data_IF_919169309850
#
_entry.id   IF_919169309850
#
_cell.length_a   1.000
_cell.length_b   1.000
_cell.length_c   1.000
_cell.angle_alpha   90.00
_cell.angle_beta   90.00
_cell.angle_gamma   90.00
#
_symmetry.space_group_name_H-M   'P 1'
#
loop_
_entity.id
_entity.type
_entity.pdbx_description
1 polymer ?
#
# COMPACT_ATOMS: atom_id res chain seq x y z
N UNK A 1 -12.82 -21.97 4.20
CA UNK A 1 -11.57 -21.28 3.38
C UNK A 1 -11.64 -20.21 3.10
N UNK A 2 -11.14 -19.07 4.12
CA UNK A 2 -11.00 -18.01 4.14
C UNK A 2 -10.61 -17.44 2.53
N UNK A 3 -11.97 -16.06 2.58
CA UNK A 3 -12.22 -15.44 1.78
C UNK A 3 -10.75 -13.95 1.76
N UNK A 4 -10.12 -14.12 0.86
CA UNK A 4 -9.13 -12.64 0.43
C UNK A 4 -9.97 -11.31 0.03
N UNK A 5 -8.83 -10.68 0.30
CA UNK A 5 -9.11 -9.00 0.25
C UNK A 5 -8.85 -9.09 -1.29
N UNK A 6 -8.09 -9.64 -1.62
CA UNK A 6 -7.33 -9.91 -2.74
C UNK A 6 -8.34 -10.59 -4.08
N UNK A 7 -9.62 -10.75 -3.59
CA UNK A 7 -10.68 -11.11 -4.40
C UNK A 7 -11.85 -10.46 -4.33
N UNK A 8 -11.94 -9.19 -3.42
CA UNK A 8 -13.08 -8.62 -3.00
C UNK A 8 -12.40 -6.80 -3.73
N UNK A 9 -13.05 -6.73 -4.86
CA UNK A 9 -12.81 -5.30 -5.38
C UNK A 9 -13.82 -4.17 -4.84
N UNK A 10 -15.06 -4.89 -4.49
CA UNK A 10 -15.54 -3.95 -3.86
C UNK A 10 -15.16 -3.15 -2.62
N UNK A 11 -14.29 -3.59 -2.15
CA UNK A 11 -14.04 -3.18 -0.57
C UNK A 11 -12.68 -1.89 -0.67
N UNK A 12 -12.47 -1.91 -2.12
CA UNK A 12 -11.37 -0.84 -2.42
C UNK A 12 -11.92 0.47 -3.34
N UNK A 13 -11.52 1.70 -2.52
CA UNK A 13 -11.26 2.79 -4.37
C UNK A 13 -11.02 2.26 -4.83
N UNK A 14 -11.55 3.08 -6.05
CA UNK A 14 -10.89 2.53 -7.53
C UNK A 14 -9.49 2.41 -7.61
N UNK A 15 -8.84 3.56 -6.97
CA UNK A 15 -7.16 4.08 -7.07
C UNK A 15 -6.67 3.41 -5.79
N UNK A 16 -7.08 3.08 -5.25
CA UNK A 16 -6.68 1.60 -4.19
C UNK A 16 -6.46 0.65 -4.78
N UNK A 17 -7.41 0.23 -5.47
CA UNK A 17 -7.53 -1.59 -6.02
C UNK A 17 -6.60 -1.17 -7.33
N UNK A 18 -6.28 -0.05 -8.18
CA UNK A 18 -5.83 0.04 -9.43
C UNK A 18 -4.10 -0.29 -8.54
N UNK A 19 -3.67 0.38 -7.14
CA UNK A 19 -2.37 0.22 -6.97
C UNK A 19 -2.27 -1.40 -7.28
N UNK A 20 -3.18 -2.12 -6.68
CA UNK A 20 -3.11 -3.77 -6.42
C UNK A 20 -2.76 -4.17 -7.51
N UNK A 21 -3.51 -3.88 -8.85
CA UNK A 21 -3.12 -3.90 -9.88
C UNK A 21 -1.82 -3.89 -10.88
N UNK A 22 -1.39 -2.97 -10.39
CA UNK A 22 -0.07 -2.31 -10.84
C UNK A 22 0.84 -3.09 -9.82
N UNK A 23 0.70 -3.20 -8.96
CA UNK A 23 2.20 -3.71 -7.91
C UNK A 23 2.04 -5.40 -8.52
N UNK A 24 0.81 -6.46 -8.64
CA UNK A 24 0.76 -7.23 -9.68
C UNK A 24 1.95 -7.14 -10.84
N UNK A 25 1.55 -6.08 -11.51
CA UNK A 25 2.57 -5.71 -12.90
C UNK A 25 4.08 -6.01 -12.36
N UNK A 26 4.60 -4.92 -11.41
CA UNK A 26 5.30 -5.23 -10.83
C UNK A 26 6.42 -5.87 -10.45
N UNK A 27 5.67 -6.93 -9.43
CA UNK A 27 5.84 -8.46 -9.10
C UNK A 27 6.44 -9.49 -10.77
N UNK A 28 5.88 -9.09 -11.32
CA UNK A 28 5.48 -9.91 -12.69
C UNK A 28 7.02 -9.25 -13.60
N UNK A 29 7.28 -8.13 -13.55
CA UNK A 29 8.00 -7.59 -14.31
C UNK A 29 9.82 -7.89 -13.76
N UNK A 30 9.53 -8.19 -12.46
CA UNK A 30 11.02 -8.57 -11.60
C UNK A 30 11.03 -9.50 -11.81
N UNK A 31 10.12 -11.06 -12.81
CA UNK A 31 10.37 -11.99 -12.38
C UNK A 31 10.11 -12.56 -11.55
N UNK A 32 9.32 -12.32 -10.15
CA UNK A 32 8.90 -12.98 -8.74
C UNK A 32 7.92 -13.53 -9.03
N UNK A 33 7.85 -14.54 -8.42
CA UNK A 33 6.41 -15.73 -8.40
C UNK A 33 5.49 -15.81 -7.11
N UNK A 34 5.68 -14.53 -6.64
CA UNK A 34 4.76 -13.65 -5.48
C UNK A 34 4.76 -12.52 -5.67
N UNK A 35 3.45 -12.57 -5.45
CA UNK A 35 3.14 -10.39 -5.62
C UNK A 35 3.24 -10.16 -3.44
N UNK A 36 3.67 -9.52 -3.42
CA UNK A 36 3.93 -9.27 -2.07
C UNK A 36 4.29 -7.62 -1.35
N UNK A 37 4.39 -7.36 -0.67
CA UNK A 37 4.72 -5.88 -0.32
C UNK A 37 5.50 -5.22 -0.69
N UNK A 38 6.89 -5.52 -1.17
CA UNK A 38 7.68 -4.91 -1.27
C UNK A 38 7.27 -4.15 -2.94
N UNK A 39 6.35 -5.01 -3.50
CA UNK A 39 6.37 -4.71 -5.15
C UNK A 39 5.12 -3.81 -4.86
N UNK A 40 4.56 -3.24 -3.83
CA UNK A 40 3.59 -2.30 -3.61
C UNK A 40 3.93 -1.07 -3.48
N UNK A 41 4.89 -0.98 -2.26
CA UNK A 41 6.05 0.20 -2.07
C UNK A 41 6.46 0.68 -3.21
N UNK A 42 7.06 -0.59 -4.34
CA UNK A 42 7.82 -0.12 -5.23
C UNK A 42 7.09 0.86 -6.30
N UNK A 43 5.79 0.42 -6.17
CA UNK A 43 4.68 1.12 -7.13
C UNK A 43 4.35 2.31 -6.58
N UNK A 44 4.11 2.23 -5.85
CA UNK A 44 3.60 3.61 -4.67
C UNK A 44 4.53 4.44 -5.35
N UNK A 45 6.00 4.20 -5.00
CA UNK A 45 6.83 5.43 -5.03
C UNK A 45 7.29 5.56 -6.44
N UNK A 46 7.02 4.88 -7.60
CA UNK A 46 7.64 4.86 -8.95
C UNK A 46 6.37 5.35 -9.64
N UNK A 47 5.37 5.27 -9.86
CA UNK A 47 3.85 5.59 -10.47
C UNK A 47 3.41 6.47 -10.28
N UNK A 48 3.07 7.54 -11.41
CA UNK A 48 3.27 8.95 -11.09
C UNK A 48 1.14 8.95 -10.62
N UNK A 49 0.61 7.38 -11.00
CA UNK A 49 -1.18 7.84 -10.50
C UNK A 49 -1.01 8.03 -8.64
N UNK A 50 0.30 7.63 -8.08
CA UNK A 50 0.37 7.90 -6.60
C UNK A 50 1.24 9.12 -5.90
N UNK A 51 1.80 9.60 -6.93
CA UNK A 51 2.70 10.57 -7.03
C UNK A 51 2.20 12.16 -5.71
N UNK A 52 0.61 11.94 -5.95
CA UNK A 52 0.11 13.11 -5.15
C UNK A 52 0.02 12.86 -3.63
N UNK A 53 -0.51 11.80 -3.41
CA UNK A 53 0.20 10.82 -2.13
C UNK A 53 0.90 11.08 -1.36
N UNK A 54 2.12 10.39 -2.20
CA UNK A 54 3.59 10.67 -2.03
C UNK A 54 3.89 11.66 -1.52
N UNK A 55 4.07 12.48 -2.60
CA UNK A 55 4.45 13.97 -2.62
C UNK A 55 4.18 14.56 -1.21
N UNK A 56 3.15 14.67 -0.39
CA UNK A 56 2.64 15.50 0.38
C UNK A 56 3.23 14.45 2.31
N UNK A 57 3.69 13.60 1.90
CA UNK A 57 4.46 12.86 2.84
C UNK A 57 6.36 13.33 2.81
N UNK A 58 6.24 13.26 4.74
CA UNK A 58 7.53 14.11 4.53
C UNK A 58 8.55 13.07 4.52
N UNK A 59 8.62 12.45 3.80
CA UNK A 59 9.80 11.08 3.47
C UNK A 59 10.46 11.49 2.18
N UNK A 60 12.05 10.86 2.44
CA UNK A 60 13.22 10.26 1.46
C UNK A 60 12.63 9.32 0.40
N UNK A 61 12.51 10.21 -0.65
CA UNK A 61 11.59 8.78 -1.59
C UNK A 61 12.93 7.80 -1.97
N UNK A 62 13.69 9.39 -2.46
CA UNK A 62 15.28 7.97 -2.88
C UNK A 62 15.34 6.63 -2.19
N UNK A 63 15.79 7.50 -0.89
CA UNK A 63 15.93 6.35 0.61
C UNK A 63 15.35 4.89 0.08
N UNK A 64 13.85 5.25 -0.15
CA UNK A 64 13.27 3.92 0.14
C UNK A 64 13.11 3.58 -0.90
N UNK A 65 13.17 4.50 -2.48
CA UNK A 65 13.04 3.21 -3.27
C UNK A 65 14.79 2.42 -3.14
N UNK A 66 15.30 3.04 -3.02
CA UNK A 66 17.19 2.49 -2.87
C UNK A 66 16.68 0.79 -1.94
N UNK A 67 16.03 1.38 -1.07
CA UNK A 67 16.27 -0.08 -0.21
C UNK A 67 14.95 -0.85 -0.68
N UNK A 68 14.00 -0.60 -1.43
CA UNK A 68 13.18 -1.60 -1.80
C UNK A 68 13.81 -2.13 -2.66
N UNK A 69 14.21 -1.35 -3.68
CA UNK A 69 14.83 -2.08 -5.05
C UNK A 69 15.98 -3.06 -4.51
N UNK A 70 16.59 -3.03 -3.45
CA UNK A 70 17.99 -3.86 -3.27
C UNK A 70 17.09 -5.17 -2.51
N UNK A 71 15.65 -5.10 -1.86
CA UNK A 71 15.09 -5.89 -1.36
C UNK A 71 14.57 -7.28 -2.56
N UNK A 72 14.26 -5.68 -3.14
CA UNK A 72 13.95 -6.97 -4.98
C UNK A 72 14.61 -7.45 -5.27
N UNK A 73 15.71 -7.46 -5.60
CA UNK A 73 17.03 -7.82 -6.39
C UNK A 73 17.57 -9.20 -5.77
N UNK A 74 17.34 -9.29 -4.45
CA UNK A 74 17.68 -10.21 -3.29
C UNK A 74 16.70 -11.55 -3.79
N UNK A 75 16.06 -11.12 -3.91
CA UNK A 75 14.53 -12.26 -4.16
C UNK A 75 14.71 -12.85 -5.56
N UNK A 76 14.45 -14.35 -5.71
CA UNK A 76 15.08 -15.44 -6.59
C UNK A 76 14.10 -15.22 -7.67
N UNK A 77 14.63 -14.99 -9.05
CA UNK A 77 13.97 -14.94 -9.77
C UNK A 77 12.63 -16.21 -9.98
N UNK A 78 11.96 -16.27 -10.69
CA UNK A 78 11.19 -17.36 -10.32
C UNK A 78 11.24 -18.34 -11.74
N UNK A 79 11.25 -19.65 -11.55
CA UNK A 79 11.75 -20.48 -12.34
C UNK A 79 10.55 -21.01 -12.93
N UNK A 80 9.41 -20.92 -12.01
CA UNK A 80 8.09 -21.52 -11.85
C UNK A 80 7.17 -21.22 -12.60
N UNK A 81 5.83 -21.43 -13.68
CA UNK A 81 4.81 -21.31 -13.79
C UNK A 81 3.80 -20.44 -12.88
N UNK A 82 3.91 -20.86 -11.73
CA UNK A 82 3.17 -21.01 -10.88
C UNK A 82 3.28 -19.03 -10.28
N UNK A 83 2.08 -18.27 -9.96
CA UNK A 83 2.49 -17.41 -9.56
C UNK A 83 1.49 -17.05 -8.59
N UNK A 84 1.87 -16.46 -6.92
CA UNK A 84 0.39 -16.50 -6.15
C UNK A 84 0.52 -15.27 -5.57
N UNK A 85 -0.39 -14.58 -4.58
CA UNK A 85 -0.09 -13.43 -3.79
C UNK A 85 -0.06 -13.79 -2.19
N UNK A 86 1.61 -13.04 -1.96
CA UNK A 86 1.64 -13.52 -0.84
C UNK A 86 0.85 -13.22 0.33
N UNK A 87 0.97 -14.44 1.44
CA UNK A 87 0.70 -14.34 2.82
C UNK A 87 0.85 -12.77 3.64
N UNK A 88 1.72 -12.44 3.58
CA UNK A 88 1.97 -11.12 4.34
C UNK A 88 1.56 -10.05 3.54
N UNK A 89 1.12 -9.89 1.98
CA UNK A 89 0.44 -8.78 1.43
C UNK A 89 -1.21 -9.10 1.94
N UNK A 90 -1.40 -10.27 2.03
CA UNK A 90 -3.19 -10.37 2.22
C UNK A 90 -3.36 -10.12 4.09
N UNK A 91 -2.63 -10.58 4.97
CA UNK A 91 -2.28 -10.03 6.24
C UNK A 91 -2.53 -8.22 6.33
N UNK A 92 -1.30 -7.45 5.38
CA UNK A 92 -1.52 -6.06 5.17
C UNK A 92 -2.66 -5.69 5.05
N UNK A 93 -3.37 -6.22 3.97
CA UNK A 93 -4.56 -5.99 3.41
C UNK A 93 -5.70 -6.21 4.65
N UNK A 94 -5.85 -7.08 5.24
CA UNK A 94 -6.87 -6.87 6.64
C UNK A 94 -6.32 -5.90 7.36
N UNK A 95 -5.15 -5.49 7.67
CA UNK A 95 -5.09 -4.67 8.75
C UNK A 95 -5.23 -3.09 8.16
N UNK A 96 -5.14 -3.03 6.34
CA UNK A 96 -5.57 -2.17 6.29
C UNK A 96 -7.36 -1.75 5.95
N UNK A 97 -7.94 -2.76 6.24
CA UNK A 97 -9.32 -3.05 6.21
C UNK A 97 -9.69 -2.76 7.74
N UNK A 98 -8.84 -2.75 8.41
CA UNK A 98 -9.30 -2.62 9.89
C UNK A 98 -8.97 -1.35 10.48
N UNK A 99 -7.89 -0.75 9.51
CA UNK A 99 -8.12 1.38 9.49
C UNK A 99 -8.79 1.31 8.92
N UNK A 100 -9.60 1.25 7.63
CA UNK A 100 -10.89 1.69 7.33
C UNK A 100 -11.91 1.98 8.16
N UNK A 101 -11.92 0.70 8.60
CA UNK A 101 -13.15 0.79 9.68
C UNK A 101 -13.07 1.63 11.02
N UNK A 102 -11.87 1.96 11.40
CA UNK A 102 -11.39 2.41 12.70
C UNK A 102 -11.96 4.11 12.14
N UNK A 103 -11.50 4.33 10.80
CA UNK A 103 -11.45 5.72 10.34
C UNK A 103 -12.99 5.88 9.82
N UNK A 104 -13.80 5.12 10.00
CA UNK A 104 -15.06 5.64 9.37
C UNK A 104 -15.36 5.75 8.03
N UNK A 105 -14.49 4.78 7.53
CA UNK A 105 -14.25 5.22 5.68
C UNK A 105 -15.21 3.92 5.36
N UNK A 106 -16.10 4.18 3.73
CA UNK A 106 -16.49 2.84 3.51
C UNK A 106 -15.23 1.83 2.52
N UNK A 107 -14.78 2.52 2.47
CA UNK A 107 -13.81 1.77 1.51
C UNK A 107 -12.25 1.72 1.47
N UNK A 108 -11.46 1.15 1.42
CA UNK A 108 -9.72 0.85 1.60
C UNK A 108 -9.24 2.39 1.15
N UNK A 109 -8.94 3.18 1.13
CA UNK A 109 -8.37 4.16 0.71
C UNK A 109 -6.87 3.87 0.55
N UNK A 110 -6.17 4.90 -0.44
CA UNK A 110 -4.63 5.03 -0.33
C UNK A 110 -3.91 5.40 1.31
N UNK A 111 -4.82 6.40 2.22
CA UNK A 111 -4.18 6.42 3.30
C UNK A 111 -4.12 5.15 4.25
N UNK A 112 -4.84 4.48 4.16
CA UNK A 112 -5.32 3.42 5.14
C UNK A 112 -4.39 2.35 4.57
N UNK A 113 -3.74 2.17 3.10
CA UNK A 113 -2.67 1.25 2.79
C UNK A 113 -1.52 1.59 3.27
N UNK A 114 -0.93 2.95 3.09
CA UNK A 114 0.05 3.69 3.55
C UNK A 114 0.12 3.54 5.46
N UNK A 115 -0.56 3.63 6.28
CA UNK A 115 -0.56 3.15 7.43
C UNK A 115 -0.20 1.67 7.73
N UNK A 116 -0.95 0.89 6.79
CA UNK A 116 -0.72 -0.42 7.04
C UNK A 116 0.73 -0.99 6.80
N UNK A 117 1.28 -0.09 5.75
CA UNK A 117 2.87 -0.38 4.87
C UNK A 117 3.35 -0.02 6.25
N UNK A 118 3.21 1.43 7.14
CA UNK A 118 4.11 2.06 8.16
C UNK A 118 4.00 0.91 9.22
N UNK A 119 2.83 0.32 9.81
CA UNK A 119 3.04 -0.71 10.36
C UNK A 119 3.84 -2.36 10.32
N UNK A 120 4.18 -2.32 9.07
CA UNK A 120 4.48 -3.99 8.55
C UNK A 120 5.62 -4.16 9.23
N UNK A 121 5.54 -5.14 9.77
CA UNK A 121 7.42 -5.25 10.38
C UNK A 121 8.16 -5.98 9.63
N UNK A 122 7.77 -6.68 8.53
CA UNK A 122 8.58 -7.19 7.19
C UNK A 122 9.87 -6.19 6.63
N UNK A 123 8.93 -5.40 6.16
CA UNK A 123 9.72 -4.65 5.33
C UNK A 123 9.31 -2.72 5.72
N UNK A 124 7.88 -2.99 5.31
CA UNK A 124 7.29 -1.19 5.72
C UNK A 124 7.78 -0.64 6.51
N UNK A 125 7.86 -1.14 7.52
CA UNK A 125 8.35 -0.06 8.74
C UNK A 125 9.63 0.64 8.55
N UNK A 126 10.70 -0.31 8.08
CA UNK A 126 12.11 -0.26 8.56
C UNK A 126 12.19 0.79 6.84
N UNK A 127 11.40 0.09 5.96
CA UNK A 127 11.61 1.51 4.80
C UNK A 127 11.59 3.04 5.03
N UNK A 128 9.90 3.07 5.98
CA UNK A 128 9.57 4.51 5.88
C UNK A 128 10.74 5.10 6.93
N UNK A 129 11.05 4.27 8.21
CA UNK A 129 11.59 4.95 8.95
C UNK A 129 13.06 5.36 8.31
N UNK A 130 13.33 4.50 7.46
CA UNK A 130 15.18 4.98 7.05
C UNK A 130 14.88 5.63 5.64
N UNK A 131 13.78 6.15 5.22
CA UNK A 131 13.58 7.64 4.90
C UNK A 131 12.63 8.77 5.74
N UNK A 132 13.30 8.70 6.95
CA UNK A 132 12.84 10.07 7.98
C UNK A 132 11.42 9.73 7.90
N UNK A 133 10.31 8.92 8.03
CA UNK A 133 9.07 9.29 8.29
C UNK A 133 8.76 7.63 9.45
N UNK A 134 8.30 8.23 10.62
CA UNK A 134 7.68 7.12 11.80
C UNK A 134 6.71 7.19 11.58
N UNK A 135 6.03 5.77 12.22
CA UNK A 135 4.78 5.38 11.83
C UNK A 135 3.79 6.74 12.37
N UNK A 136 4.27 7.31 13.90
CA UNK A 136 3.37 7.84 14.18
C UNK A 136 3.31 9.61 13.38
N UNK A 137 4.40 10.29 12.89
CA UNK A 137 3.93 10.90 12.04
C UNK A 137 3.58 10.66 10.52
N UNK A 138 3.44 9.52 10.42
CA UNK A 138 2.81 9.01 9.03
C UNK A 138 1.30 9.27 9.01
N UNK A 139 1.33 8.86 10.35
CA UNK A 139 -0.10 8.55 10.81
C UNK A 139 -1.21 9.95 11.10
N UNK A 140 -0.39 11.00 11.78
CA UNK A 140 -0.35 12.74 11.67
C UNK A 140 -0.63 12.77 10.34
N UNK A 141 0.43 13.05 9.67
CA UNK A 141 0.36 13.46 8.29
C UNK A 141 -1.07 13.23 7.13
N UNK A 142 -1.39 11.57 7.41
CA UNK A 142 -2.39 10.97 6.73
C UNK A 142 -3.75 11.60 7.49
N UNK A 143 -3.79 11.84 8.53
CA UNK A 143 -4.89 12.29 9.46
C UNK A 143 -5.54 13.64 8.75
N UNK A 144 -5.27 14.54 7.90
CA UNK A 144 -5.35 15.30 7.26
C UNK A 144 -5.72 15.33 6.09
N UNK A 145 -5.46 14.13 5.34
CA UNK A 145 -5.77 14.29 4.33
C UNK A 145 -6.94 14.21 3.76
N UNK A 146 -7.35 15.09 2.59
CA UNK A 146 -8.84 15.62 2.04
C UNK A 146 -9.39 14.17 1.38
N UNK A 147 -9.04 13.35 1.12
CA UNK A 147 -9.80 12.59 0.39
C UNK A 147 -10.61 11.45 1.56
N UNK A 148 -9.78 11.48 2.80
CA UNK A 148 -10.28 10.11 4.09
C UNK A 148 -11.83 11.03 4.53
N UNK A 149 -11.82 12.32 4.58
CA UNK A 149 -12.86 13.59 5.09
C UNK A 149 -14.34 13.47 4.33
N UNK A 150 -13.70 13.38 2.91
CA UNK A 150 -14.72 13.46 1.79
C UNK A 150 -15.48 12.50 1.06
N UNK A 151 -15.15 11.04 1.73
CA UNK A 151 -15.86 9.47 1.95
C UNK A 151 -16.58 9.70 2.57
N UNK A 152 -16.48 10.63 3.47
CA UNK A 152 -17.93 10.62 4.70
C UNK A 152 -18.60 11.77 4.45
N UNK A 153 -18.33 12.59 3.58
CA UNK A 153 -19.35 14.18 3.48
C UNK A 153 -20.47 13.58 2.34
N UNK A 154 -20.06 12.88 2.09
CA UNK A 154 -20.98 12.34 0.82
C UNK A 154 -22.14 12.16 1.52
N UNK A 155 -21.73 12.46 1.81
CA UNK A 155 -23.16 12.28 1.41
C UNK A 155 -23.86 13.22 2.71
N UNK A 156 -24.20 14.14 2.85
CA UNK A 156 -24.84 14.79 2.85
C UNK A 156 -24.74 15.48 2.82
N UNK A 157 -24.20 15.31 2.59
CA UNK A 157 -24.92 16.33 2.10
C UNK A 157 -25.24 16.69 1.61
N UNK A 158 -24.79 16.83 1.69
CA UNK A 158 -25.31 17.15 1.13
C UNK A 158 -25.63 17.30 1.07
N UNK A 159 -25.36 17.59 0.97
CA UNK A 159 -25.48 17.92 1.06
C UNK A 159 -25.63 18.03 0.59
#
# INVERSE_FOLDING_TARGET
>A
MRETLTANPELFSDISWNLLLLGEETAKKWDHSEFNIEHIIHTLFTSNEFFEFIEKLSIDQDTVLDITEDFLEETPINESDIFTIGEDLEILLDNANQIKIQWGSNLIEIPHLLIALGRDLRIGNYVFQEGNLSIERLEEELRFFPTINQSQNFIEHEN
#
